data_IF_136838939965
#
_entry.id   IF_136838939965
#
_cell.length_a   1.000
_cell.length_b   1.000
_cell.length_c   1.000
_cell.angle_alpha   90.00
_cell.angle_beta   90.00
_cell.angle_gamma   90.00
#
_symmetry.space_group_name_H-M   'P 1'
#
loop_
_entity.id
_entity.type
_entity.pdbx_description
1 polymer ?
#
# COMPACT_ATOMS: atom_id res chain seq x y z
N UNK A 1 19.44 -23.07 0.88
CA UNK A 1 18.12 -22.35 0.97
C UNK A 1 17.72 -22.29 -0.14
N UNK A 2 16.80 -22.81 -0.30
CA UNK A 2 15.92 -22.62 -1.73
C UNK A 2 15.11 -21.51 -2.14
N UNK A 3 15.09 -21.10 -2.49
CA UNK A 3 14.76 -19.76 -3.08
C UNK A 3 13.71 -20.19 -3.80
N UNK A 4 12.20 -19.86 -2.42
CA UNK A 4 10.64 -19.91 -3.19
C UNK A 4 10.29 -19.12 -4.52
N UNK A 5 9.67 -19.75 -5.43
CA UNK A 5 9.58 -19.33 -6.65
C UNK A 5 8.40 -17.35 -5.86
N UNK A 6 8.34 -16.47 -7.11
CA UNK A 6 7.38 -15.52 -7.05
C UNK A 6 5.87 -15.56 -6.81
N UNK A 7 5.41 -16.39 -7.28
CA UNK A 7 4.00 -16.79 -6.79
C UNK A 7 3.84 -17.58 -5.41
N UNK A 8 4.99 -18.71 -4.71
CA UNK A 8 4.52 -19.26 -3.30
C UNK A 8 4.84 -18.11 -2.59
N UNK A 9 5.89 -16.75 -2.85
CA UNK A 9 5.94 -15.60 -1.92
C UNK A 9 4.70 -14.81 -1.60
N UNK A 10 3.98 -14.65 -2.73
CA UNK A 10 2.77 -13.84 -2.55
C UNK A 10 1.24 -14.66 -2.42
N UNK A 11 1.65 -16.09 -1.65
CA UNK A 11 0.49 -16.84 -0.95
C UNK A 11 -0.04 -16.81 0.09
N UNK A 12 -1.25 -17.08 0.06
CA UNK A 12 -1.86 -16.69 1.36
C UNK A 12 -0.88 -17.82 2.49
N UNK A 13 -0.52 -18.76 2.13
CA UNK A 13 0.37 -19.17 3.05
C UNK A 13 1.37 -18.54 3.84
N UNK A 14 2.44 -18.02 2.98
CA UNK A 14 3.62 -17.28 3.12
C UNK A 14 3.20 -15.83 3.70
N UNK A 15 2.12 -15.12 3.14
CA UNK A 15 1.57 -14.05 4.33
C UNK A 15 0.95 -14.58 5.81
N UNK A 16 0.55 -15.62 6.19
CA UNK A 16 -0.25 -16.22 6.99
C UNK A 16 1.25 -16.29 7.76
N UNK A 17 2.02 -17.41 7.25
CA UNK A 17 3.45 -17.82 8.15
C UNK A 17 4.20 -16.20 8.56
N UNK A 18 4.13 -14.93 7.46
CA UNK A 18 5.07 -14.12 7.85
C UNK A 18 4.76 -13.21 9.21
N UNK A 19 3.09 -13.40 9.16
CA UNK A 19 2.43 -13.00 10.47
C UNK A 19 2.57 -13.34 11.69
N UNK A 20 2.79 -14.84 11.79
CA UNK A 20 2.81 -15.53 12.79
C UNK A 20 4.39 -15.50 13.08
N UNK A 21 4.94 -15.41 12.54
CA UNK A 21 6.92 -15.47 12.98
C UNK A 21 6.94 -14.06 13.29
N UNK A 22 6.01 -12.86 13.12
CA UNK A 22 6.33 -11.27 13.46
C UNK A 22 5.94 -11.21 14.64
N UNK A 23 4.70 -12.02 14.77
CA UNK A 23 3.95 -12.28 15.97
C UNK A 23 4.50 -12.45 17.55
N UNK A 24 5.48 -13.51 16.89
CA UNK A 24 6.77 -14.56 17.87
C UNK A 24 7.32 -13.85 18.23
N UNK A 25 8.38 -12.66 17.53
CA UNK A 25 8.91 -11.20 17.63
C UNK A 25 8.33 -10.03 18.33
N UNK A 26 7.26 -9.83 18.05
CA UNK A 26 7.03 -8.39 18.89
C UNK A 26 6.44 -8.79 20.57
N UNK A 27 6.60 -7.84 21.02
CA UNK A 27 6.23 -7.74 23.15
C UNK A 27 4.32 -7.78 22.45
N UNK A 28 4.27 -8.67 23.83
CA UNK A 28 2.79 -9.05 23.88
C UNK A 28 1.61 -7.94 24.22
N UNK A 29 1.79 -7.13 24.39
CA UNK A 29 1.27 -6.03 24.27
C UNK A 29 1.48 -4.61 23.11
N UNK A 30 2.19 -5.33 22.41
CA UNK A 30 2.35 -4.48 21.13
C UNK A 30 1.20 -4.81 19.75
N UNK A 31 0.26 -3.81 19.68
CA UNK A 31 -0.66 -3.92 18.52
C UNK A 31 0.22 -2.63 17.11
N UNK A 32 0.70 -3.67 16.38
CA UNK A 32 1.91 -2.48 15.01
C UNK A 32 0.62 -2.26 14.29
N UNK A 33 0.97 -1.45 13.09
CA UNK A 33 0.19 -0.66 11.71
C UNK A 33 1.34 -1.48 10.74
N UNK A 34 0.62 -2.49 10.40
CA UNK A 34 1.68 -2.83 9.35
C UNK A 34 1.29 -1.95 8.05
N UNK A 35 2.18 -1.66 7.24
CA UNK A 35 2.54 -0.98 5.99
C UNK A 35 2.66 -1.49 4.69
N UNK A 36 1.68 -1.65 3.81
CA UNK A 36 1.83 -2.56 2.25
C UNK A 36 1.67 -1.08 1.28
N UNK A 37 2.05 -2.27 0.08
CA UNK A 37 1.69 -1.58 -1.23
C UNK A 37 0.87 -2.26 -1.85
N UNK A 38 0.31 -1.78 -3.25
CA UNK A 38 -1.02 -2.69 -3.67
C UNK A 38 -0.63 -3.59 -4.26
N UNK A 39 0.28 -4.37 -3.83
CA UNK A 39 0.18 -5.92 -3.82
C UNK A 39 -0.73 -6.42 -3.39
N UNK A 40 -1.14 -5.69 -2.05
CA UNK A 40 -1.43 -7.23 -1.22
C UNK A 40 -3.00 -6.93 -1.17
N UNK A 41 -4.01 -7.67 -0.73
CA UNK A 41 -5.49 -7.72 -1.18
C UNK A 41 -6.12 -7.94 -0.13
N UNK A 42 -7.48 -8.14 0.00
CA UNK A 42 -7.98 -8.26 1.30
C UNK A 42 -7.84 -9.32 2.05
N UNK A 43 -7.38 -10.41 1.13
CA UNK A 43 -6.99 -11.79 2.04
C UNK A 43 -5.98 -11.65 3.27
N UNK A 44 -4.75 -10.47 2.63
CA UNK A 44 -4.24 -10.45 3.85
C UNK A 44 -4.62 -9.13 4.67
N UNK A 45 -5.66 -8.44 4.59
CA UNK A 45 -5.99 -7.46 5.62
C UNK A 45 -6.83 -8.53 6.54
N UNK A 46 -7.34 -9.37 6.16
CA UNK A 46 -8.37 -10.07 7.16
C UNK A 46 -7.15 -11.07 7.86
N UNK A 47 -5.83 -11.62 7.23
CA UNK A 47 -5.04 -11.99 8.14
C UNK A 47 -4.36 -10.84 9.22
N UNK A 48 -4.00 -9.88 8.87
CA UNK A 48 -3.81 -8.77 9.98
C UNK A 48 -4.73 -8.51 10.99
N UNK A 49 -6.41 -8.29 10.89
CA UNK A 49 -7.32 -8.21 11.44
C UNK A 49 -7.39 -9.35 12.30
N UNK A 50 -7.24 -10.13 11.76
CA UNK A 50 -7.38 -11.45 12.86
C UNK A 50 -6.89 -11.53 13.98
N UNK A 51 -5.25 -10.73 13.92
CA UNK A 51 -4.46 -10.62 15.08
C UNK A 51 -4.62 -9.22 15.73
N UNK A 52 -5.82 -8.82 15.84
CA UNK A 52 -5.90 -7.62 16.20
C UNK A 52 -5.02 -6.21 15.71
N UNK A 53 -4.78 -7.03 14.73
CA UNK A 53 -3.40 -5.22 14.15
C UNK A 53 -3.93 -4.26 13.16
N UNK A 54 -3.61 -3.35 13.11
CA UNK A 54 -3.79 -2.41 12.25
C UNK A 54 -2.46 -2.55 10.80
N UNK A 55 -3.60 -2.12 9.67
CA UNK A 55 -3.17 -2.15 8.34
C UNK A 55 -3.49 -0.41 7.66
N UNK A 56 -2.34 -0.53 6.60
CA UNK A 56 -2.32 0.98 6.47
C UNK A 56 -1.55 0.64 4.96
N UNK A 57 -2.13 0.46 3.93
CA UNK A 57 -2.35 0.15 2.23
C UNK A 57 -2.74 0.75 1.35
N UNK A 58 -1.80 0.99 -0.08
CA UNK A 58 -2.08 1.86 -1.17
C UNK A 58 -3.47 0.80 -1.71
N UNK A 59 -4.34 1.75 -2.41
CA UNK A 59 -5.28 0.79 -3.32
C UNK A 59 -5.19 1.26 -4.46
N UNK A 60 -4.75 0.55 -5.07
CA UNK A 60 -4.62 0.71 -6.98
C UNK A 60 -5.32 -0.19 -7.93
N UNK A 61 -5.44 0.04 -9.39
CA UNK A 61 -6.18 -0.88 -10.23
C UNK A 61 -7.59 -0.72 -10.13
N UNK A 62 -7.92 -1.91 -10.62
CA UNK A 62 -9.53 -2.34 -11.09
C UNK A 62 -10.57 -2.46 -9.69
N UNK A 63 -9.68 -1.71 -8.40
CA UNK A 63 -10.53 -1.76 -7.31
C UNK A 63 -11.39 -1.48 -7.03
N UNK A 64 -12.65 -1.64 -6.44
CA UNK A 64 -13.82 -0.24 -6.04
C UNK A 64 -14.16 -0.54 -4.83
N UNK A 65 -15.02 0.62 -4.67
CA UNK A 65 -15.20 0.91 -3.39
C UNK A 65 -16.51 0.95 -3.44
N UNK A 66 -17.53 1.03 -1.99
CA UNK A 66 -18.90 1.44 -2.10
C UNK A 66 -19.08 1.72 -0.45
N UNK A 67 -20.33 2.36 -0.71
CA UNK A 67 -20.84 2.88 1.08
C UNK A 67 -21.29 1.82 1.73
N UNK A 68 -21.04 1.86 3.50
CA UNK A 68 -21.19 0.95 4.29
C UNK A 68 -22.88 0.50 3.87
N UNK A 69 -23.50 -0.73 3.61
CA UNK A 69 -24.71 -0.98 4.05
C UNK A 69 -24.82 -0.49 2.20
N UNK A 70 -24.16 -0.41 1.33
CA UNK A 70 -24.88 0.19 0.17
C UNK A 70 -24.29 -0.67 -1.14
N UNK A 71 -25.06 -0.76 -1.94
CA UNK A 71 -24.22 -1.81 -3.44
C UNK A 71 -24.15 -0.63 -4.38
N UNK A 72 -23.48 0.25 -3.87
CA UNK A 72 -23.14 1.59 -4.79
C UNK A 72 -21.73 0.95 -5.20
N UNK A 73 -21.19 0.33 -6.00
CA UNK A 73 -19.74 0.13 -6.11
C UNK A 73 -19.52 0.92 -7.11
N UNK A 74 -18.29 1.63 -7.30
CA UNK A 74 -17.68 2.71 -7.96
C UNK A 74 -16.22 2.25 -7.96
N UNK A 75 -15.62 2.17 -9.35
CA UNK A 75 -14.10 2.06 -9.13
C UNK A 75 -13.22 3.27 -8.70
N UNK A 76 -12.29 3.02 -7.79
CA UNK A 76 -11.31 4.02 -7.41
C UNK A 76 -10.72 5.08 -7.72
N UNK A 77 -10.72 4.78 -9.29
CA UNK A 77 -10.17 5.19 -10.39
C UNK A 77 -10.84 7.21 -10.26
N UNK A 78 -12.35 6.76 -9.23
CA UNK A 78 -13.06 7.54 -9.48
C UNK A 78 -12.54 9.19 -8.88
N UNK A 79 -11.71 8.47 -7.59
CA UNK A 79 -11.25 9.21 -6.57
C UNK A 79 -9.93 9.74 -7.11
N UNK A 80 -9.52 9.45 -8.10
CA UNK A 80 -8.38 10.16 -8.74
C UNK A 80 -8.58 11.72 -9.07
N UNK A 81 -9.43 12.04 -9.27
CA UNK A 81 -9.67 13.45 -9.48
C UNK A 81 -10.34 14.25 -7.97
N UNK A 82 -11.06 13.59 -7.23
CA UNK A 82 -11.26 14.07 -5.92
C UNK A 82 -9.93 14.31 -5.41
N UNK A 83 -8.70 13.86 -5.72
CA UNK A 83 -7.21 13.75 -4.67
C UNK A 83 -6.85 14.99 -4.26
N UNK A 84 -6.45 15.54 -3.68
CA UNK A 84 -5.80 16.93 -3.82
C UNK A 84 -4.39 16.68 -2.91
N UNK A 85 -3.29 17.97 -2.79
CA UNK A 85 -2.21 18.00 -2.12
C UNK A 85 -2.66 18.09 -0.32
N UNK A 86 -4.06 18.56 -0.11
CA UNK A 86 -4.36 18.17 1.08
C UNK A 86 -5.05 16.56 1.36
N UNK A 87 -4.52 15.93 2.45
CA UNK A 87 -4.59 14.68 2.84
C UNK A 87 -6.37 14.58 2.93
N UNK A 88 -7.20 14.08 3.08
CA UNK A 88 -8.52 13.48 3.22
C UNK A 88 -9.37 12.70 3.39
N UNK A 89 -9.94 12.25 4.24
CA UNK A 89 -10.64 11.17 4.59
C UNK A 89 -11.96 10.89 3.59
N UNK A 90 -12.66 9.59 3.10
CA UNK A 90 -13.74 9.59 2.85
C UNK A 90 -14.73 9.00 3.95
N UNK A 91 -14.18 8.94 4.67
CA UNK A 91 -14.61 7.79 5.88
C UNK A 91 -14.41 6.63 6.03
N UNK A 92 -15.61 5.71 6.67
CA UNK A 92 -15.30 4.53 6.66
C UNK A 92 -16.43 3.70 5.06
N UNK A 93 -15.88 3.08 4.38
CA UNK A 93 -16.27 2.44 2.94
C UNK A 93 -16.26 0.99 2.78
N UNK A 94 -16.39 0.48 2.10
CA UNK A 94 -16.35 -1.25 1.80
C UNK A 94 -15.39 -1.35 0.34
N UNK A 95 -14.04 -2.05 0.42
CA UNK A 95 -13.38 -2.13 -0.39
C UNK A 95 -13.53 -4.07 -1.26
N UNK A 96 -13.57 -3.54 -2.28
CA UNK A 96 -13.76 -5.00 -3.41
C UNK A 96 -14.98 -5.87 -3.27
N UNK A 97 -15.76 -5.97 -4.51
CA UNK A 97 -17.36 -6.57 -4.86
C UNK A 97 -17.42 -8.15 -3.90
N UNK A 98 -16.29 -8.95 -4.61
CA UNK A 98 -16.07 -10.36 -4.13
C UNK A 98 -15.98 -10.63 -2.78
N UNK A 99 -14.79 -9.83 -2.25
CA UNK A 99 -14.43 -10.16 -0.54
C UNK A 99 -14.66 -8.63 0.22
N UNK A 100 -16.05 -8.16 0.55
CA UNK A 100 -15.82 -6.94 0.99
C UNK A 100 -15.20 -7.12 2.48
N UNK A 101 -14.60 -5.51 2.24
CA UNK A 101 -13.98 -5.24 3.67
C UNK A 101 -14.07 -3.78 4.01
N UNK A 102 -14.39 -3.58 5.43
CA UNK A 102 -14.36 -2.51 5.72
C UNK A 102 -13.37 -1.49 6.44
N UNK A 103 -13.32 -0.24 5.77
CA UNK A 103 -12.07 0.42 6.18
C UNK A 103 -12.55 1.92 6.03
N UNK A 104 -11.89 2.98 6.35
CA UNK A 104 -11.30 3.83 6.00
C UNK A 104 -10.74 3.92 4.79
N UNK A 105 -10.80 5.10 3.20
CA UNK A 105 -10.72 5.62 2.31
C UNK A 105 -9.53 7.19 2.70
N UNK A 106 -8.85 7.19 2.83
CA UNK A 106 -7.70 8.29 2.74
C UNK A 106 -7.34 8.57 1.11
N UNK A 107 -7.42 10.10 0.95
CA UNK A 107 -7.18 10.37 -0.65
C UNK A 107 -6.17 11.56 -0.15
N UNK A 108 -4.78 11.31 -1.25
CA UNK A 108 -4.10 12.44 -1.26
C UNK A 108 -2.84 12.42 -2.83
N UNK A 109 -2.54 13.74 -3.38
CA UNK A 109 -2.10 13.51 -4.56
C UNK A 109 -0.36 14.36 -3.94
N UNK A 110 0.38 14.42 -3.97
CA UNK A 110 1.76 14.38 -3.68
C UNK A 110 1.91 15.86 -4.68
N UNK A 111 2.17 16.78 -4.83
CA UNK A 111 2.94 18.33 -5.57
C UNK A 111 4.05 17.39 -6.73
N UNK A 112 3.65 17.82 -7.68
CA UNK A 112 5.20 17.40 -8.76
C UNK A 112 6.42 17.83 -8.14
N UNK A 113 6.85 16.93 -8.06
CA UNK A 113 8.53 17.55 -7.66
C UNK A 113 9.69 17.53 -8.82
N UNK A 114 8.63 18.15 -10.24
CA UNK A 114 9.80 18.39 -10.99
C UNK A 114 10.89 17.23 -11.32
N UNK A 115 10.88 15.79 -10.43
CA UNK A 115 11.87 15.32 -10.78
C UNK A 115 12.07 14.90 -12.50
N UNK A 116 13.13 15.06 -13.16
CA UNK A 116 13.66 15.11 -14.46
C UNK A 116 14.43 13.52 -14.32
N UNK A 117 14.07 12.53 -14.97
CA UNK A 117 14.95 11.28 -15.50
C UNK A 117 16.29 11.66 -15.66
N UNK A 118 17.24 11.71 -15.09
CA UNK A 118 18.67 11.49 -15.03
C UNK A 118 19.07 10.44 -15.05
N UNK A 119 19.13 9.97 -16.46
CA UNK A 119 19.84 8.78 -16.64
C UNK A 119 21.44 8.86 -17.30
N UNK A 120 22.02 8.03 -17.09
CA UNK A 120 23.41 7.91 -17.87
C UNK A 120 23.01 7.34 -18.73
N UNK A 121 23.22 7.96 -20.23
CA UNK A 121 23.22 7.35 -21.58
C UNK A 121 23.77 6.23 -21.74
N UNK A 122 25.13 5.32 -21.30
CA UNK A 122 25.95 4.45 -21.26
C UNK A 122 25.18 3.10 -21.58
N UNK A 123 24.13 2.83 -20.96
CA UNK A 123 23.88 1.64 -20.74
C UNK A 123 22.24 1.92 -21.72
N UNK A 124 22.39 0.48 -23.07
CA UNK A 124 21.23 0.16 -23.28
C UNK A 124 20.30 -0.87 -22.97
N UNK A 125 19.60 0.14 -21.89
CA UNK A 125 18.44 -0.85 -21.59
C UNK A 125 16.98 0.12 -21.50
N UNK A 126 16.58 -1.04 -22.99
CA UNK A 126 15.38 -1.37 -23.17
C UNK A 126 14.21 -1.39 -22.45
N UNK A 127 14.37 -1.38 -21.21
CA UNK A 127 13.24 -1.90 -20.09
C UNK A 127 11.78 -0.80 -20.06
N UNK A 128 10.66 -1.47 -20.84
CA UNK A 128 9.47 -0.57 -20.86
C UNK A 128 8.72 0.16 -19.46
N UNK A 129 9.64 0.40 -18.53
CA UNK A 129 9.55 0.82 -17.22
C UNK A 129 9.76 1.99 -16.93
N UNK A 130 10.25 2.68 -17.21
CA UNK A 130 10.30 4.79 -17.00
C UNK A 130 8.86 5.24 -16.79
N UNK A 131 8.17 4.58 -18.36
CA UNK A 131 6.84 5.62 -18.25
C UNK A 131 5.87 5.18 -17.01
N UNK A 132 6.01 3.55 -17.13
CA UNK A 132 4.92 3.32 -16.00
C UNK A 132 5.50 3.44 -14.69
N UNK A 133 6.72 3.65 -14.45
CA UNK A 133 7.26 4.14 -12.97
C UNK A 133 7.00 5.82 -12.65
N UNK A 134 7.00 6.29 -13.68
CA UNK A 134 6.58 8.26 -13.89
C UNK A 134 5.46 8.47 -13.73
N UNK A 135 4.57 7.51 -14.23
CA UNK A 135 3.20 7.50 -14.38
C UNK A 135 2.44 7.01 -12.96
N UNK A 136 3.14 5.87 -12.76
CA UNK A 136 2.63 5.58 -10.68
C UNK A 136 3.11 6.82 -9.89
N UNK A 137 4.65 7.46 -9.95
CA UNK A 137 5.14 8.50 -8.99
C UNK A 137 4.16 9.70 -9.45
N UNK A 138 3.10 10.21 -10.02
CA UNK A 138 2.25 11.17 -10.44
C UNK A 138 0.79 10.88 -10.14
N UNK A 139 0.35 9.63 -9.89
CA UNK A 139 -0.73 9.46 -9.80
C UNK A 139 -1.26 9.37 -8.38
N UNK A 140 -2.45 9.96 -8.10
CA UNK A 140 -2.56 9.92 -6.33
C UNK A 140 -2.54 8.95 -5.85
N UNK A 141 -2.34 8.84 -4.10
CA UNK A 141 -2.48 7.63 -3.29
C UNK A 141 -3.64 7.87 -2.62
N UNK A 142 -4.53 6.68 -3.02
CA UNK A 142 -5.79 6.24 -2.88
C UNK A 142 -4.86 5.13 -1.05
N UNK A 143 -5.61 5.85 0.17
CA UNK A 143 -4.45 4.72 0.85
C UNK A 143 -5.92 4.38 1.65
N UNK A 144 -6.18 2.98 1.94
CA UNK A 144 -6.74 2.22 3.12
C UNK A 144 -6.31 1.54 4.18
N UNK A 145 -6.98 2.19 5.73
CA UNK A 145 -6.96 1.48 6.47
C UNK A 145 -7.78 1.02 7.60
N UNK A 146 -8.09 -0.02 8.60
CA UNK A 146 -8.73 -0.41 9.61
C UNK A 146 -8.51 0.36 10.68
N UNK A 147 -7.35 1.42 10.79
CA UNK A 147 -7.02 2.22 12.17
C UNK A 147 -8.52 3.41 12.61
N UNK A 148 -8.72 3.28 13.34
CA UNK A 148 -9.79 4.17 13.95
C UNK A 148 -9.43 5.65 13.82
N UNK A 149 -10.34 6.35 13.19
CA UNK A 149 -9.84 8.28 13.03
C UNK A 149 -9.53 9.01 14.39
N UNK A 150 -10.11 8.68 15.58
CA UNK A 150 -9.43 9.08 16.44
C UNK A 150 -7.86 8.82 16.54
N UNK A 151 -7.06 7.63 16.48
CA UNK A 151 -5.75 7.58 16.98
C UNK A 151 -4.95 8.28 15.74
N UNK A 152 -5.02 8.52 14.52
CA UNK A 152 -4.12 9.05 13.75
C UNK A 152 -5.46 10.10 12.81
N UNK A 153 -4.64 10.90 12.77
CA UNK A 153 -5.26 12.33 11.33
C UNK A 153 -4.55 11.68 9.86
N UNK A 154 -4.95 12.31 8.99
CA UNK A 154 -5.30 11.57 7.54
C UNK A 154 -3.79 12.39 7.06
N UNK A 155 -3.62 13.20 7.99
CA UNK A 155 -2.13 13.51 7.49
C UNK A 155 -0.94 12.95 7.95
N UNK A 156 -0.83 12.26 9.12
CA UNK A 156 0.17 11.20 9.86
C UNK A 156 0.52 10.08 9.16
N UNK A 157 -1.40 9.45 8.53
CA UNK A 157 -1.42 8.28 7.95
C UNK A 157 -0.50 8.52 6.62
N UNK A 158 -0.91 9.57 5.93
CA UNK A 158 0.34 9.61 4.74
C UNK A 158 1.76 10.12 4.52
N UNK A 159 2.04 10.72 6.06
CA UNK A 159 3.33 10.53 6.53
C UNK A 159 3.77 9.48 6.76
N UNK A 160 3.33 8.53 7.75
CA UNK A 160 3.37 6.74 7.70
C UNK A 160 3.92 6.11 6.38
N UNK A 161 2.76 6.64 4.98
CA UNK A 161 2.94 6.00 4.16
C UNK A 161 4.01 6.26 3.17
N UNK A 162 4.04 7.84 3.46
CA UNK A 162 5.53 8.18 2.32
C UNK A 162 6.84 7.58 2.66
N UNK A 163 7.05 6.99 3.88
CA UNK A 163 8.31 6.78 4.27
C UNK A 163 8.43 4.97 3.90
N UNK A 164 7.55 4.16 2.85
CA UNK A 164 7.22 3.38 2.03
C UNK A 164 8.81 2.97 1.67
N UNK A 165 9.31 4.09 0.95
CA UNK A 165 10.90 3.58 -0.18
C UNK A 165 11.43 3.52 0.55
N UNK A 166 12.05 4.74 1.72
CA UNK A 166 13.10 3.89 2.72
C UNK A 166 13.22 2.69 2.65
N UNK A 167 12.10 1.63 2.94
CA UNK A 167 12.22 -0.22 2.78
C UNK A 167 12.69 -0.45 1.50
N UNK A 168 12.64 -0.06 0.58
CA UNK A 168 12.80 -0.52 -0.85
C UNK A 168 14.32 0.26 -1.39
N UNK A 169 14.95 1.09 -0.93
CA UNK A 169 16.24 1.37 -0.63
C UNK A 169 16.90 0.96 0.06
N UNK A 170 17.06 0.26 0.97
CA UNK A 170 17.40 -1.14 2.02
C UNK A 170 17.34 -2.21 1.49
N UNK A 171 16.45 -2.19 0.95
CA UNK A 171 16.52 -3.85 0.55
C UNK A 171 17.22 -3.62 -1.46
N UNK A 172 17.44 -2.42 -2.01
CA UNK A 172 18.21 -2.49 -2.81
C UNK A 172 19.54 -2.27 -2.76
N UNK A 173 20.13 -1.47 -1.98
CA UNK A 173 21.26 -1.82 -1.05
C UNK A 173 21.89 -3.01 -0.71
N UNK A 174 21.09 -3.68 -0.06
CA UNK A 174 21.50 -5.26 0.43
C UNK A 174 21.60 -6.16 -0.96
N UNK A 175 21.06 -6.06 -2.28
CA UNK A 175 21.21 -6.63 -3.11
C UNK A 175 23.13 -6.05 -4.35
N UNK A 176 22.86 -4.78 -4.01
CA UNK A 176 23.77 -4.04 -4.80
C UNK A 176 25.13 -3.34 -3.72
N UNK A 177 25.82 -4.27 -2.99
CA UNK A 177 26.59 -3.69 -2.07
C UNK A 177 27.47 -2.87 -3.18
N UNK A 178 27.96 -1.66 -2.62
CA UNK A 178 29.12 -0.67 -3.46
C UNK A 178 30.14 -1.28 -2.72
N UNK A 179 31.18 -2.19 -3.56
CA UNK A 179 32.06 -2.11 -3.82
C UNK A 179 33.12 -0.64 -4.45
#
# INVERSE_FOLDING_TARGET
MRKRSLSEQCSKKAHDQFLADLASILPSNTTPLIVSDAGFKVPWYKSVEKLGWYWLSRVRGKVQYADLGAENWKPISNLHDMSSSHSKTLGYKRLTKSNPISCQILLYKSRSKGRKNQRSTRTHCHHPSPKIYSASAKEPWILATNLPVEIRTPKQLVNIYSKRMQIEETFRDLKSPTD
#
